data_IF_475591227333
#
_entry.id   IF_475591227333
#
_cell.length_a   1.000
_cell.length_b   1.000
_cell.length_c   1.000
_cell.angle_alpha   90.00
_cell.angle_beta   90.00
_cell.angle_gamma   90.00
#
_symmetry.space_group_name_H-M   'P 1'
#
loop_
_entity.id
_entity.type
_entity.pdbx_description
1 polymer ?
#
# COMPACT_ATOMS: atom_id res chain seq x y z
N UNK A 1 -2.57 -9.69 13.91
CA UNK A 1 -2.05 -8.75 12.85
C UNK A 1 -2.20 -7.32 13.10
N UNK A 2 -1.07 -6.61 12.53
CA UNK A 2 -0.55 -5.40 12.96
C UNK A 2 -0.82 -4.34 12.16
N UNK A 3 -2.03 -3.85 11.94
CA UNK A 3 -2.14 -2.32 11.19
C UNK A 3 -1.39 -1.29 12.05
N UNK A 4 -1.18 -0.13 10.96
CA UNK A 4 -0.29 0.88 11.44
C UNK A 4 -0.86 2.24 11.11
N UNK A 5 -0.69 3.19 11.49
CA UNK A 5 -1.22 4.41 11.30
C UNK A 5 -2.33 4.86 10.45
N UNK A 6 -2.03 4.39 9.12
CA UNK A 6 -2.51 4.37 8.13
C UNK A 6 -3.23 2.79 7.72
N UNK A 7 -3.65 2.73 8.29
CA UNK A 7 -4.48 0.81 7.64
C UNK A 7 -3.76 0.16 7.07
N UNK A 8 -2.81 0.37 7.10
CA UNK A 8 -1.82 -0.82 6.37
C UNK A 8 -1.69 -1.72 7.13
N UNK A 9 -1.73 -2.92 6.60
CA UNK A 9 -1.67 -4.26 7.42
C UNK A 9 -0.86 -4.99 6.72
N UNK A 10 0.44 -5.43 7.83
CA UNK A 10 1.16 -6.55 7.09
C UNK A 10 0.56 -8.16 7.69
N UNK A 11 1.41 -9.12 7.74
CA UNK A 11 1.30 -10.44 8.20
C UNK A 11 2.76 -10.21 8.96
N UNK A 12 2.61 -10.31 10.47
CA UNK A 12 3.63 -10.29 11.44
C UNK A 12 4.54 -11.61 11.47
N UNK A 13 4.55 -12.47 10.50
CA UNK A 13 5.55 -13.65 10.50
C UNK A 13 6.69 -12.67 10.97
N UNK A 14 8.28 -13.85 11.32
CA UNK A 14 9.38 -13.42 11.77
C UNK A 14 10.08 -12.35 10.74
N UNK A 15 9.75 -12.49 9.07
CA UNK A 15 9.86 -11.47 8.30
C UNK A 15 8.18 -10.82 7.52
N UNK A 16 7.71 -9.69 7.37
CA UNK A 16 6.97 -9.38 6.27
C UNK A 16 7.25 -10.34 5.13
N UNK A 17 6.56 -11.19 4.64
CA UNK A 17 6.63 -11.94 3.07
C UNK A 17 4.79 -11.24 2.47
N UNK A 18 4.17 -10.67 3.69
CA UNK A 18 2.71 -10.30 2.88
C UNK A 18 1.81 -9.08 3.02
N UNK A 19 1.44 -8.45 2.19
CA UNK A 19 1.06 -7.22 2.88
C UNK A 19 -0.62 -7.23 2.35
N UNK A 20 -2.08 -6.43 3.13
CA UNK A 20 -3.24 -6.40 2.96
C UNK A 20 -3.64 -5.82 2.01
N UNK A 21 -4.22 -6.10 0.92
CA UNK A 21 -4.57 -4.85 0.05
C UNK A 21 -5.93 -4.84 -0.58
N UNK A 22 -6.58 -3.86 -1.01
CA UNK A 22 -7.67 -3.81 -1.73
C UNK A 22 -7.34 -3.57 -3.35
N UNK A 23 -8.48 -4.48 -4.22
CA UNK A 23 -7.86 -4.64 -5.89
C UNK A 23 -8.46 -2.96 -6.03
N UNK A 24 -7.35 -1.91 -6.85
CA UNK A 24 -7.79 -1.12 -7.54
C UNK A 24 -8.82 -0.80 -8.54
N UNK A 25 -10.02 0.11 -8.19
CA UNK A 25 -11.30 0.40 -8.83
C UNK A 25 -10.68 1.63 -9.55
N UNK A 26 -11.70 2.67 -10.63
CA UNK A 26 -11.55 4.01 -10.86
C UNK A 26 -12.68 4.21 -10.20
N UNK A 27 -12.49 5.83 -9.61
CA UNK A 27 -13.49 6.46 -8.67
C UNK A 27 -14.00 5.81 -7.65
N UNK A 28 -13.41 4.78 -6.87
CA UNK A 28 -13.95 4.00 -5.54
C UNK A 28 -12.50 4.32 -4.54
N UNK A 29 -13.27 5.15 -3.85
CA UNK A 29 -12.16 4.57 -2.77
C UNK A 29 -12.04 3.73 -1.74
N UNK A 30 -11.06 3.20 -0.62
CA UNK A 30 -11.21 1.77 0.02
C UNK A 30 -12.14 2.18 1.29
N UNK A 31 -12.42 3.30 1.73
CA UNK A 31 -13.08 3.97 2.65
C UNK A 31 -15.13 3.34 2.55
N UNK A 32 -15.27 3.42 1.08
CA UNK A 32 -16.37 3.28 0.71
C UNK A 32 -17.12 1.81 0.04
N UNK A 33 -15.81 0.64 -0.17
CA UNK A 33 -16.01 0.05 -0.79
C UNK A 33 -16.55 -1.36 0.05
N UNK A 34 -17.11 -2.29 -0.83
CA UNK A 34 -17.23 -3.44 -0.69
C UNK A 34 -16.43 -5.11 -1.30
N UNK A 35 -15.10 -4.33 -2.05
CA UNK A 35 -14.52 -5.20 -2.89
C UNK A 35 -13.67 -5.89 -1.56
N UNK A 36 -13.47 -7.06 -1.45
CA UNK A 36 -12.49 -8.06 -0.40
C UNK A 36 -10.98 -7.96 -1.00
N UNK A 37 -10.67 -7.48 0.73
CA UNK A 37 -8.86 -7.30 0.26
C UNK A 37 -8.56 -8.15 0.27
N UNK A 38 -6.98 -8.32 -0.44
CA UNK A 38 -6.38 -9.62 -0.34
C UNK A 38 -4.87 -9.47 0.15
N UNK A 39 -4.35 -10.90 0.55
CA UNK A 39 -3.50 -10.88 0.93
C UNK A 39 -2.09 -10.76 -0.19
N UNK A 40 -1.29 -10.26 -0.77
CA UNK A 40 -0.70 -9.86 -1.84
C UNK A 40 0.98 -10.36 -1.38
N UNK A 41 2.31 -11.01 -2.24
CA UNK A 41 2.88 -11.57 -1.72
C UNK A 41 3.87 -9.89 -1.86
N UNK A 42 4.72 -9.34 -1.39
CA UNK A 42 5.75 -8.45 -0.93
C UNK A 42 6.53 -8.59 -2.41
N UNK A 43 6.94 -9.75 -2.23
CA UNK A 43 8.32 -9.95 -2.99
C UNK A 43 7.77 -10.03 -4.75
N UNK A 44 6.41 -9.56 -4.82
CA UNK A 44 5.84 -9.85 -6.43
C UNK A 44 5.57 -8.19 -6.78
N UNK A 45 5.61 -7.05 -6.03
CA UNK A 45 5.67 -5.74 -6.30
C UNK A 45 6.42 -5.41 -6.94
N UNK A 46 5.97 -5.00 -8.18
CA UNK A 46 6.98 -4.16 -9.25
C UNK A 46 6.91 -2.79 -9.44
N UNK A 47 5.90 -2.01 -8.72
CA UNK A 47 5.94 -0.21 -8.68
C UNK A 47 5.04 -0.56 -7.31
N UNK A 48 5.40 0.95 -7.09
CA UNK A 48 5.04 1.50 -6.03
C UNK A 48 4.63 2.90 -6.28
N UNK A 49 3.48 3.53 -6.25
CA UNK A 49 3.43 5.04 -6.93
C UNK A 49 2.00 5.71 -5.68
N UNK A 50 2.06 6.89 -5.64
CA UNK A 50 1.35 8.06 -4.65
C UNK A 50 0.22 8.30 -6.11
N UNK A 51 -1.11 8.32 -5.46
CA UNK A 51 -2.13 8.63 -6.65
C UNK A 51 -3.26 9.76 -5.64
N UNK A 52 -3.37 10.82 -6.44
CA UNK A 52 -4.26 11.70 -5.94
C UNK A 52 -6.03 11.02 -5.51
N UNK A 53 -6.17 11.14 -4.90
CA UNK A 53 -7.46 10.50 -4.23
C UNK A 53 -8.97 11.50 -3.95
N UNK A 54 -8.53 12.87 -3.23
CA UNK A 54 -9.39 13.73 -3.61
C UNK A 54 -8.44 15.30 -3.09
N UNK A 55 -9.04 16.35 -3.90
CA UNK A 55 -8.73 17.76 -3.96
C UNK A 55 -8.18 17.83 -5.50
N UNK A 56 -6.85 18.67 -5.33
CA UNK A 56 -6.52 19.23 -6.24
C UNK A 56 -4.94 19.58 -6.02
N UNK A 57 -4.31 19.52 -6.61
CA UNK A 57 -2.44 18.87 -6.31
C UNK A 57 -1.85 20.42 -6.05
N UNK A 58 -2.68 21.74 -6.14
CA UNK A 58 -2.55 22.98 -5.80
C UNK A 58 -2.99 23.46 -4.45
N UNK A 59 -3.70 22.61 -4.09
CA UNK A 59 -4.26 23.24 -2.65
C UNK A 59 -4.07 22.17 -1.33
N UNK A 60 -4.03 22.75 -0.05
CA UNK A 60 -3.66 21.88 1.45
C UNK A 60 -4.79 20.92 1.82
N UNK A 61 -5.71 20.65 1.01
CA UNK A 61 -6.93 19.81 1.23
C UNK A 61 -6.46 18.29 0.21
N UNK A 62 -5.10 18.10 -0.66
CA UNK A 62 -4.77 17.06 -1.19
C UNK A 62 -4.92 15.99 -0.17
N UNK A 63 -5.82 14.84 -0.78
CA UNK A 63 -5.83 14.00 0.50
C UNK A 63 -5.36 12.60 -1.19
N UNK A 64 -4.73 11.82 -0.55
CA UNK A 64 -3.67 11.02 -1.75
C UNK A 64 -3.57 9.17 -1.54
N UNK A 65 -2.90 8.46 -1.77
CA UNK A 65 -3.17 6.91 -1.63
C UNK A 65 -2.23 6.37 -2.31
N UNK A 66 -1.58 5.57 -1.52
CA UNK A 66 -0.64 4.34 -2.10
C UNK A 66 -1.11 3.71 -2.89
N UNK A 67 -0.31 3.53 -4.07
CA UNK A 67 -0.84 2.34 -5.13
C UNK A 67 0.37 0.81 -5.51
N UNK A 68 0.15 -0.05 -5.11
CA UNK A 68 0.97 -0.99 -5.82
C UNK A 68 0.44 -1.79 -6.53
N UNK A 69 1.59 -2.00 -7.89
CA UNK A 69 1.21 -2.87 -8.79
C UNK A 69 1.85 -4.41 -8.53
N UNK A 70 0.99 -5.46 -8.51
CA UNK A 70 1.44 -6.59 -8.04
C UNK A 70 1.04 -8.19 -9.49
N UNK A 71 1.86 -8.38 -10.29
CA UNK A 71 1.46 -8.98 -11.62
C UNK A 71 0.63 -8.86 -12.36
N UNK A 72 0.91 -7.46 -12.70
CA UNK A 72 -0.06 -6.12 -14.10
C UNK A 72 -1.44 -5.43 -13.21
N UNK A 73 -1.62 -5.77 -11.97
CA UNK A 73 -2.98 -5.26 -11.14
C UNK A 73 -2.69 -4.66 -10.42
N UNK A 74 -2.91 -3.69 -10.14
CA UNK A 74 -2.74 -2.30 -9.07
C UNK A 74 -4.10 -2.48 -8.02
N UNK A 75 -3.59 -2.47 -6.46
CA UNK A 75 -4.17 -2.72 -5.51
C UNK A 75 -4.06 -1.26 -4.46
N UNK A 76 -4.55 -1.34 -3.67
CA UNK A 76 -4.67 -0.01 -2.32
C UNK A 76 -4.11 -0.72 -1.01
N UNK A 77 -2.95 -0.63 -0.19
CA UNK A 77 -2.25 -0.81 1.06
C UNK A 77 -3.23 -0.19 1.64
N UNK A 78 -3.55 1.12 1.13
CA UNK A 78 -4.03 2.07 2.62
C UNK A 78 -5.31 1.69 2.56
N UNK A 79 -6.05 1.79 4.11
CA UNK A 79 -7.62 1.56 4.12
C UNK A 79 -8.30 3.17 4.15
N UNK A 80 -7.37 4.32 4.53
CA UNK A 80 -7.82 5.71 4.17
C UNK A 80 -7.12 6.30 3.42
N UNK A 81 -7.49 8.00 2.81
CA UNK A 81 -6.98 8.74 2.75
C UNK A 81 -6.04 8.90 3.16
N UNK A 82 -4.75 9.57 2.82
CA UNK A 82 -3.58 10.22 3.42
C UNK A 82 -3.25 11.67 3.09
N UNK A 83 -3.11 12.49 4.02
CA UNK A 83 -2.85 13.86 3.80
C UNK A 83 -0.80 13.99 2.76
N UNK A 84 -1.08 14.95 1.63
CA UNK A 84 0.00 15.34 1.17
C UNK A 84 1.11 15.24 1.69
N UNK A 85 1.18 15.85 3.06
CA UNK A 85 2.28 15.74 3.52
C UNK A 85 2.82 14.47 4.64
N UNK A 86 2.15 13.55 4.66
CA UNK A 86 2.21 12.33 5.90
C UNK A 86 2.50 11.22 4.10
N UNK A 87 2.52 11.34 2.62
CA UNK A 87 2.74 10.21 1.89
C UNK A 87 3.49 9.88 1.30
N UNK A 88 4.62 10.60 1.20
CA UNK A 88 5.69 10.16 1.29
C UNK A 88 6.51 9.47 2.25
N UNK A 89 6.20 9.55 3.75
CA UNK A 89 6.44 8.48 5.08
C UNK A 89 5.45 7.04 4.46
N UNK A 90 4.49 7.28 3.94
CA UNK A 90 3.40 6.02 3.38
C UNK A 90 4.33 4.76 2.70
N UNK A 91 4.41 5.74 1.75
CA UNK A 91 5.37 5.07 0.05
C UNK A 91 6.59 4.53 0.93
N UNK A 92 7.80 5.44 1.84
CA UNK A 92 8.64 4.81 2.19
C UNK A 92 8.72 3.51 2.74
N UNK A 93 7.36 3.51 3.95
CA UNK A 93 7.02 2.49 4.52
C UNK A 93 6.38 1.38 4.11
N UNK A 94 6.16 1.41 2.40
CA UNK A 94 5.79 -0.03 1.87
C UNK A 94 6.78 -0.46 0.91
N UNK A 95 7.92 0.59 0.91
CA UNK A 95 9.09 0.07 0.09
C UNK A 95 10.05 -0.75 1.38
N UNK A 96 9.91 -0.19 1.94
CA UNK A 96 10.92 -0.62 3.30
C UNK A 96 10.50 -2.13 3.89
N UNK A 97 8.96 -2.46 3.73
CA UNK A 97 8.19 -3.19 3.83
C UNK A 97 8.62 -4.41 2.84
N UNK A 98 8.63 -4.03 1.38
CA UNK A 98 9.23 -4.93 -0.10
C UNK A 98 10.79 -4.70 0.32
N UNK A 99 11.68 -4.01 0.82
CA UNK A 99 12.80 -4.46 0.63
C UNK A 99 13.35 -5.38 1.65
N UNK A 100 12.58 -5.61 2.61
CA UNK A 100 13.06 -6.17 3.64
C UNK A 100 12.47 -8.40 3.30
N UNK A 101 11.47 -7.81 3.31
CA UNK A 101 11.19 -9.21 2.35
C UNK A 101 11.59 -9.95 1.55
N UNK A 102 12.62 -9.06 0.60
CA UNK A 102 13.23 -9.38 -0.50
C UNK A 102 14.42 -10.01 0.19
N UNK A 103 15.09 -8.85 1.42
CA UNK A 103 16.58 -9.89 2.10
C UNK A 103 16.26 -10.95 2.17
N UNK A 104 14.83 -11.47 3.48
CA UNK A 104 14.85 -12.71 3.71
C UNK A 104 14.68 -13.41 2.68
N UNK A 105 14.02 -13.84 1.71
CA UNK A 105 14.25 -14.50 0.49
C UNK A 105 15.51 -14.63 -0.23
N UNK A 106 16.08 -13.83 0.13
CA UNK A 106 17.86 -13.85 -0.58
C UNK A 106 18.73 -14.54 -0.06
N UNK A 107 18.73 -14.97 1.71
CA UNK A 107 18.89 -15.27 2.50
C UNK A 107 18.61 -17.04 2.64
N UNK A 108 17.59 -17.60 2.17
CA UNK A 108 16.94 -18.54 2.20
C UNK A 108 17.48 -18.94 0.76
N UNK A 109 18.05 -18.40 0.21
CA UNK A 109 18.37 -19.38 -0.77
C UNK A 109 19.85 -19.71 -0.84
#
# INVERSE_FOLDING_TARGET
MTQNRFGITFNPAPAPLWIYALPRAESRLPANDERQWRWLRLDRITQIMTELGVGHPADESDQHMVTITVDGEQYHPTAMLVKGDDIESVELYVIDYVNRALAVLAKSR
#
